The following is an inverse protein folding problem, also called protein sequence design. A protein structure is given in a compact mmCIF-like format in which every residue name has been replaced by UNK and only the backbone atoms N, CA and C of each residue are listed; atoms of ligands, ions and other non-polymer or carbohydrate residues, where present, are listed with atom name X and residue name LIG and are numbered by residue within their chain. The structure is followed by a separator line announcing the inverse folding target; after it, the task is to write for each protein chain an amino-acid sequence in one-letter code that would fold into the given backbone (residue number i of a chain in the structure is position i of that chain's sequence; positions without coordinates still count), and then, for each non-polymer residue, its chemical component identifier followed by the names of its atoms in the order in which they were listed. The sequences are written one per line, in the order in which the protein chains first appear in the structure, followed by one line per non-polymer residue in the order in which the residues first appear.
data_IF_675852882806
#
_entry.id   IF_675852882806
#
_cell.length_a   1.000
_cell.length_b   1.000
_cell.length_c   1.000
_cell.angle_alpha   90.00
_cell.angle_beta   90.00
_cell.angle_gamma   90.00
#
_symmetry.space_group_name_H-M   'P 1'
#
loop_
_entity.id
_entity.type
_entity.pdbx_description
1 polymer ?
#
# COMPACT_ATOMS: atom_id res chain seq x y z
N UNK A 1 15.37 37.36 1.42
CA UNK A 1 15.95 35.73 1.35
C UNK A 1 15.00 34.55 1.20
N UNK A 2 14.46 34.14 0.64
CA UNK A 2 13.57 33.11 0.49
C UNK A 2 12.99 32.15 2.68
N UNK A 3 12.47 32.96 2.89
CA UNK A 3 12.89 32.32 4.17
C UNK A 3 12.53 30.38 4.22
N UNK A 4 13.12 29.98 4.70
CA UNK A 4 13.39 28.10 4.33
C UNK A 4 12.11 27.92 5.22
N UNK A 5 10.81 27.98 4.48
CA UNK A 5 9.95 27.50 5.58
C UNK A 5 10.19 26.10 5.89
N UNK A 6 9.65 26.06 7.06
CA UNK A 6 9.43 24.45 7.75
C UNK A 6 7.95 24.24 7.59
N UNK A 7 7.52 23.12 6.78
CA UNK A 7 6.76 22.83 6.41
C UNK A 7 6.68 20.81 6.87
N UNK A 8 6.09 21.59 8.52
CA UNK A 8 6.56 20.38 9.45
C UNK A 8 5.30 19.14 9.05
N UNK A 9 4.35 19.56 8.18
CA UNK A 9 3.26 18.60 8.41
C UNK A 9 3.11 18.34 7.05
N UNK A 10 4.11 17.93 5.91
CA UNK A 10 3.69 17.27 4.59
C UNK A 10 4.04 16.03 4.84
N UNK A 11 3.91 15.57 5.78
CA UNK A 11 3.99 13.95 5.90
C UNK A 11 3.41 13.26 6.19
N UNK A 12 2.19 12.41 5.78
CA UNK A 12 0.96 11.89 6.82
C UNK A 12 1.21 10.43 6.81
N UNK A 13 0.97 9.89 8.08
CA UNK A 13 1.03 8.03 8.44
C UNK A 13 -0.52 7.96 8.68
N UNK A 14 -0.86 6.71 8.03
CA UNK A 14 -1.96 6.03 8.31
C UNK A 14 -1.82 4.45 8.55
N UNK A 15 -2.46 4.11 9.09
CA UNK A 15 -2.60 2.77 9.52
C UNK A 15 -4.01 2.03 8.89
N UNK A 16 -3.89 0.49 8.47
CA UNK A 16 -4.76 0.24 8.22
C UNK A 16 -4.76 -1.73 8.23
N UNK A 17 -5.85 -1.84 8.17
CA UNK A 17 -6.03 -3.22 8.90
C UNK A 17 -7.46 -3.93 7.67
N UNK A 18 -6.87 -5.00 7.17
CA UNK A 18 -8.09 -5.61 6.30
C UNK A 18 -7.78 -7.45 6.83
N UNK A 19 -8.95 -8.05 6.75
CA UNK A 19 -8.80 -9.43 6.66
C UNK A 19 -9.68 -10.39 5.29
N UNK A 20 -9.76 -11.42 4.68
CA UNK A 20 -9.94 -12.50 3.55
C UNK A 20 -9.84 -13.25 3.56
N UNK A 21 -10.68 -14.40 3.29
CA UNK A 21 -10.56 -15.43 2.86
C UNK A 21 -10.62 -15.57 1.67
N UNK A 22 -10.72 -14.55 0.31
CA UNK A 22 -10.86 -14.40 -0.96
C UNK A 22 -9.52 -14.21 -1.38
N UNK A 23 -9.60 -15.53 -2.51
CA UNK A 23 -8.26 -14.95 -3.32
C UNK A 23 -8.18 -13.76 -4.85
N UNK A 24 -9.68 -13.74 -4.68
CA UNK A 24 -10.01 -12.32 -5.96
C UNK A 24 -9.06 -11.29 -5.30
N UNK A 25 -8.78 -10.24 -6.41
CA UNK A 25 -8.34 -9.19 -6.16
C UNK A 25 -9.03 -8.04 -5.25
N UNK A 26 -8.70 -7.38 -4.69
CA UNK A 26 -9.15 -6.34 -3.76
C UNK A 26 -8.38 -5.00 -2.98
N UNK A 27 -8.89 -4.16 -3.26
CA UNK A 27 -8.50 -2.94 -2.49
C UNK A 27 -8.10 -3.10 -0.96
N UNK A 28 -7.22 -2.63 -0.42
CA UNK A 28 -6.90 -3.14 0.78
C UNK A 28 -6.34 -1.28 0.87
N UNK A 29 -5.64 -0.47 0.68
CA UNK A 29 -5.65 0.78 0.79
C UNK A 29 -6.28 1.50 0.03
N UNK A 30 -7.04 3.13 -0.05
CA UNK A 30 -7.29 3.64 -0.75
C UNK A 30 -7.02 5.28 -0.34
N UNK A 31 -6.66 6.07 -1.34
CA UNK A 31 -6.13 7.58 -1.01
C UNK A 31 -6.61 8.16 -2.06
N UNK A 32 -7.08 9.92 -1.35
CA UNK A 32 -7.37 10.74 -2.97
C UNK A 32 -6.41 11.19 -3.61
N UNK A 33 -6.01 11.31 -4.82
CA UNK A 33 -5.48 11.59 -6.10
C UNK A 33 -4.92 13.17 -6.02
N UNK A 34 -5.71 13.67 -5.55
CA UNK A 34 -5.52 15.50 -4.86
C UNK A 34 -4.81 15.37 -3.95
N UNK A 35 -4.98 14.33 -3.10
CA UNK A 35 -4.18 14.53 -1.71
C UNK A 35 -2.63 14.01 -1.89
N UNK A 36 -2.31 13.12 -2.09
CA UNK A 36 -0.83 12.81 -2.12
C UNK A 36 -0.49 12.59 -3.53
N UNK A 37 0.43 12.45 -3.66
CA UNK A 37 0.99 12.18 -5.22
C UNK A 37 1.94 10.91 -4.95
N UNK A 38 2.61 10.40 -4.21
CA UNK A 38 3.21 9.42 -3.69
C UNK A 38 3.24 8.97 -2.42
N UNK A 39 3.55 7.54 -2.07
CA UNK A 39 3.41 7.06 -1.04
C UNK A 39 4.43 5.92 -0.88
N UNK A 40 4.51 5.25 0.49
CA UNK A 40 4.88 3.81 0.50
C UNK A 40 4.41 3.18 1.59
N UNK A 41 4.32 2.27 1.44
CA UNK A 41 3.63 1.30 2.02
C UNK A 41 4.74 0.26 2.82
N UNK A 42 4.47 -0.14 4.02
CA UNK A 42 4.57 -0.87 4.87
C UNK A 42 4.13 -2.19 4.70
N UNK A 43 3.68 -3.16 4.80
CA UNK A 43 2.77 -4.16 4.47
C UNK A 43 3.46 -5.61 5.30
N UNK A 44 2.42 -5.90 6.33
CA UNK A 44 2.87 -7.28 6.78
C UNK A 44 1.55 -7.94 6.55
N UNK A 45 2.19 -9.11 6.13
CA UNK A 45 0.66 -10.32 5.61
C UNK A 45 0.90 -11.80 6.29
N UNK A 46 0.27 -11.85 6.91
CA UNK A 46 0.23 -13.48 7.95
C UNK A 46 -0.92 -14.55 7.14
N UNK A 47 -0.57 -15.58 7.34
CA UNK A 47 -1.90 -16.40 6.85
C UNK A 47 -1.66 -17.42 7.64
N UNK A 48 -2.43 -18.22 9.24
CA UNK A 48 -1.43 -18.89 9.91
C UNK A 48 0.01 -18.50 10.37
N UNK A 49 0.42 -19.56 10.38
CA UNK A 49 2.08 -19.25 10.81
C UNK A 49 2.73 -18.61 9.92
N UNK A 50 2.09 -18.90 8.75
CA UNK A 50 3.37 -18.16 7.43
C UNK A 50 3.01 -16.37 7.84
N UNK A 51 4.53 -15.83 7.54
CA UNK A 51 4.32 -14.46 7.36
C UNK A 51 5.15 -14.18 5.78
N UNK A 52 4.83 -13.12 5.57
CA UNK A 52 5.13 -11.92 4.48
C UNK A 52 5.10 -10.78 4.65
N UNK A 53 6.19 -10.42 4.72
CA UNK A 53 6.68 -8.57 4.85
C UNK A 53 7.17 -8.23 3.40
N UNK A 54 6.76 -6.42 2.98
CA UNK A 54 7.21 -6.40 2.02
C UNK A 54 6.70 -4.60 2.07
N UNK A 55 7.48 -3.86 0.85
CA UNK A 55 7.86 -2.47 1.14
C UNK A 55 7.06 -2.06 -0.77
N UNK A 56 6.44 -1.32 -0.85
CA UNK A 56 6.04 -0.80 -1.74
C UNK A 56 6.49 0.43 -2.07
N UNK A 57 6.81 1.21 -3.13
CA UNK A 57 6.70 2.31 -3.72
C UNK A 57 5.61 3.01 -4.64
N UNK A 58 4.84 3.49 -4.65
CA UNK A 58 3.40 4.33 -5.13
C UNK A 58 3.78 5.39 -6.11
N UNK A 59 3.77 6.43 -6.81
CA UNK A 59 3.48 7.23 -7.52
C UNK A 59 2.99 7.16 -8.75
N UNK A 60 1.58 8.29 -9.01
CA UNK A 60 0.80 8.56 -9.60
C UNK A 60 1.24 9.76 -10.66
N UNK A 61 0.82 9.74 -11.75
CA UNK A 61 0.50 11.11 -12.69
C UNK A 61 -0.99 11.82 -12.66
N UNK A 62 -1.93 11.06 -11.46
CA UNK A 62 -3.42 11.27 -11.89
C UNK A 62 -3.90 11.08 -13.03
N UNK A 63 -3.45 10.05 -14.00
CA UNK A 63 -4.26 9.18 -14.61
C UNK A 63 -3.66 7.78 -14.42
N UNK A 64 -2.39 7.23 -14.05
CA UNK A 64 -2.09 5.90 -14.20
C UNK A 64 -1.23 6.01 -13.04
N UNK A 65 -1.15 4.85 -12.39
CA UNK A 65 -0.07 4.68 -10.66
C UNK A 65 0.98 3.86 -11.48
N UNK A 66 2.76 4.06 -10.66
CA UNK A 66 3.39 3.51 -11.28
C UNK A 66 3.86 2.80 -9.67
N UNK A 67 4.54 1.40 -9.49
CA UNK A 67 4.52 1.05 -8.41
C UNK A 67 5.68 0.25 -8.42
N UNK A 68 6.96 0.09 -7.26
CA UNK A 68 7.66 -0.77 -7.23
C UNK A 68 7.58 -1.56 -6.15
N UNK A 69 7.82 -2.93 -5.87
CA UNK A 69 7.67 -3.57 -4.84
C UNK A 69 9.14 -4.48 -4.86
N UNK A 70 9.47 -3.93 -3.21
CA UNK A 70 11.06 -4.01 -3.12
C UNK A 70 10.93 -4.75 -1.32
N UNK A 71 12.12 -5.59 -0.86
CA UNK A 71 12.23 -5.73 0.45
C UNK A 71 11.21 -6.77 1.08
N UNK A 72 10.95 -7.62 0.19
CA UNK A 72 10.20 -9.03 0.95
C UNK A 72 10.92 -10.20 1.23
N UNK A 73 10.53 -10.41 1.96
CA UNK A 73 10.74 -11.32 2.99
C UNK A 73 9.51 -12.32 3.61
N UNK A 74 10.09 -13.78 3.17
CA UNK A 74 8.63 -14.68 3.27
C UNK A 74 9.38 -15.91 4.21
N UNK A 75 8.27 -15.87 5.08
CA UNK A 75 8.66 -17.30 6.00
C UNK A 75 8.64 -18.60 5.05
N UNK A 76 7.59 -18.71 4.72
CA UNK A 76 7.41 -19.81 3.40
C UNK A 76 6.83 -19.32 2.03
N UNK A 77 6.14 -18.86 1.24
CA UNK A 77 5.98 -18.96 0.38
C UNK A 77 5.08 -17.08 0.16
N UNK A 78 4.85 -16.81 -1.15
CA UNK A 78 4.04 -15.86 -0.87
C UNK A 78 2.90 -15.86 -0.88
N UNK A 79 2.30 -14.43 0.00
CA UNK A 79 1.00 -14.54 0.51
C UNK A 79 0.06 -14.13 0.02
N UNK A 80 0.57 -13.06 -0.98
CA UNK A 80 0.05 -12.04 -2.01
C UNK A 80 0.87 -11.13 -2.62
N UNK A 81 0.22 -11.49 -4.23
CA UNK A 81 0.68 -10.03 -5.31
C UNK A 81 -0.16 -8.61 -4.81
N UNK A 82 0.19 -7.58 -5.42
CA UNK A 82 -0.19 -6.06 -4.85
C UNK A 82 -0.12 -5.68 -6.51
N UNK A 83 -0.49 -4.54 -6.59
CA UNK A 83 -0.71 -3.80 -7.96
C UNK A 83 -1.75 -2.52 -7.66
N UNK A 84 -1.82 -1.77 -8.34
CA UNK A 84 -2.51 -0.40 -8.12
C UNK A 84 -3.28 -0.40 -9.52
N UNK A 85 -4.26 0.61 -9.31
CA UNK A 85 -5.09 1.75 -10.06
C UNK A 85 -5.25 2.92 -9.45
N UNK A 86 -6.42 3.77 -10.19
CA UNK A 86 -6.78 5.05 -9.79
C UNK A 86 -7.93 4.65 -10.88
N UNK A 87 -9.23 4.70 -9.73
CA UNK A 87 -10.23 4.60 -10.25
C UNK A 87 -11.19 6.29 -9.20
N UNK A 88 -11.67 7.11 -10.58
CA UNK A 88 -12.03 8.34 -10.26
C UNK A 88 -11.53 9.03 -10.04
N UNK A 89 -11.19 9.44 -8.73
CA UNK A 89 -10.04 10.56 -8.04
C UNK A 89 -9.52 9.64 -6.96
N UNK A 90 -9.67 8.57 -7.16
CA UNK A 90 -8.92 7.35 -5.90
C UNK A 90 -7.90 6.27 -6.29
N UNK A 91 -6.71 6.60 -5.74
CA UNK A 91 -5.51 6.15 -5.94
C UNK A 91 -6.11 4.35 -4.93
N UNK A 92 -5.72 3.24 -5.40
CA UNK A 92 -6.44 2.46 -4.73
C UNK A 92 -5.13 1.09 -4.67
N UNK A 93 -4.44 0.57 -3.61
CA UNK A 93 -3.50 -0.28 -3.83
C UNK A 93 -4.47 -1.73 -3.38
N UNK A 94 -3.85 -2.65 -4.40
CA UNK A 94 -4.84 -4.03 -4.84
C UNK A 94 -3.93 -5.05 -4.45
N UNK A 95 -4.59 -6.12 -4.06
CA UNK A 95 -3.67 -7.28 -3.42
C UNK A 95 -4.90 -7.75 -3.77
N UNK A 96 -3.84 -9.51 -4.37
CA UNK A 96 -4.25 -10.54 -4.97
C UNK A 96 -3.95 -11.80 -3.46
N UNK A 97 -4.63 -11.82 -2.81
CA UNK A 97 -4.20 -13.38 -1.56
C UNK A 97 -3.66 -15.03 -2.52
N UNK A 98 -2.75 -15.48 -2.11
CA UNK A 98 -2.63 -16.49 -2.66
C UNK A 98 -3.39 -17.90 -2.31
N UNK A 99 -3.64 -17.51 -1.36
CA UNK A 99 -4.80 -18.69 -0.44
C UNK A 99 -6.03 -18.39 -0.37
N UNK A 100 -7.39 -19.02 -0.33
CA UNK A 100 -8.43 -19.38 0.15
C UNK A 100 -9.09 -19.40 1.48
N UNK A 101 -7.93 -19.05 2.51
CA UNK A 101 -8.26 -18.95 4.09
C UNK A 101 -7.48 -18.19 4.26
N UNK A 102 -8.21 -17.58 5.83
CA UNK A 102 -8.39 -16.53 6.00
C UNK A 102 -6.28 -15.75 6.35
N UNK A 103 -6.14 -14.65 5.53
CA UNK A 103 -5.36 -13.64 5.16
C UNK A 103 -5.40 -12.75 5.60
N UNK A 104 -4.36 -11.96 6.78
CA UNK A 104 -4.22 -10.70 7.27
C UNK A 104 -3.49 -10.14 6.97
N UNK A 105 -4.18 -8.33 6.47
CA UNK A 105 -3.20 -7.36 5.82
C UNK A 105 -3.21 -6.01 6.86
N UNK A 106 -1.80 -6.26 7.11
CA UNK A 106 -1.62 -4.71 8.11
C UNK A 106 -0.65 -3.62 7.46
N UNK A 107 -1.05 -2.45 7.54
CA UNK A 107 -0.44 -1.80 5.98
C UNK A 107 -0.51 -0.74 7.18
N UNK A 108 0.94 0.21 6.91
CA UNK A 108 1.45 1.52 7.32
C UNK A 108 1.84 2.26 5.99
N UNK A 109 0.94 3.03 5.81
CA UNK A 109 0.86 4.33 4.73
C UNK A 109 1.77 5.69 4.89
N UNK A 110 2.70 6.12 4.78
CA UNK A 110 3.91 6.78 4.79
C UNK A 110 3.82 7.96 3.49
N UNK A 111 2.79 9.30 3.07
CA UNK A 111 2.57 9.85 1.88
C UNK A 111 3.24 11.05 2.14
N UNK A 112 3.39 11.74 1.16
CA UNK A 112 3.67 13.27 1.25
C UNK A 112 2.90 13.61 0.58
N UNK A 113 2.57 14.61 1.19
CA UNK A 113 1.37 15.95 0.77
C UNK A 113 1.88 16.38 -0.79
N UNK A 114 0.75 16.46 -1.68
CA UNK A 114 1.22 16.78 -3.24
C UNK A 114 1.11 18.08 -3.33
#
# INVERSE_FOLDING_TARGET
MPKLISQKNFTNIETNHTETSSTSQQAIDVFSKNKFRSVKYQIQVTNSTSHHTTEILLVHDGIITYLTEYGTILTDESLSTFTSSIVGNNVRLLASPTLSSLTKFKIIRTAINS
#
